data_IF_086323155929
#
_entry.id   IF_086323155929
#
_cell.length_a   1.000
_cell.length_b   1.000
_cell.length_c   1.000
_cell.angle_alpha   90.00
_cell.angle_beta   90.00
_cell.angle_gamma   90.00
#
_symmetry.space_group_name_H-M   'P 1'
#
loop_
_entity.id
_entity.type
_entity.pdbx_description
1 polymer ?
#
# COMPACT_ATOMS: atom_id res chain seq x y z
N UNK A 1 -3.59 24.06 -2.01
CA UNK A 1 -3.75 22.93 -2.21
C UNK A 1 -3.34 21.84 -1.32
N UNK A 2 -3.75 21.57 -0.34
CA UNK A 2 -2.97 20.10 0.38
C UNK A 2 -3.11 18.68 -1.07
N UNK A 3 -1.99 18.38 -1.11
CA UNK A 3 -1.68 16.89 -2.46
C UNK A 3 -1.47 15.54 -1.31
N UNK A 4 -2.25 14.70 -1.28
CA UNK A 4 -2.15 12.99 -0.98
C UNK A 4 -1.61 12.19 -2.54
N UNK A 5 -0.10 11.97 -2.49
CA UNK A 5 -0.34 10.95 -3.34
C UNK A 5 0.22 9.28 -2.98
N UNK A 6 -0.91 8.74 -3.86
CA UNK A 6 -1.03 7.30 -3.17
C UNK A 6 0.14 6.30 -4.23
N UNK A 7 1.05 6.31 -3.70
CA UNK A 7 2.02 5.61 -4.60
C UNK A 7 2.52 3.89 -3.91
N UNK A 8 1.94 3.29 -4.89
CA UNK A 8 1.81 1.57 -4.79
C UNK A 8 1.72 1.05 -5.87
N UNK A 9 0.96 -0.16 -6.02
CA UNK A 9 1.40 -1.71 -7.20
C UNK A 9 -0.29 -1.53 -7.93
N UNK A 10 -0.78 -2.65 -8.00
CA UNK A 10 -1.82 -2.69 -8.93
C UNK A 10 -2.79 -3.14 -7.61
N UNK A 11 -2.92 -2.81 -5.86
CA UNK A 11 -4.02 -2.80 -5.45
C UNK A 11 -4.30 -1.30 -5.20
N UNK A 12 -2.84 -0.12 -6.07
CA UNK A 12 -3.59 1.04 -5.26
C UNK A 12 -3.82 1.05 -7.15
N UNK A 13 -3.44 0.70 -8.07
CA UNK A 13 -3.71 1.61 -9.38
C UNK A 13 -5.03 1.77 -10.19
N UNK A 14 -5.71 0.59 -9.19
CA UNK A 14 -7.30 0.47 -10.04
C UNK A 14 -7.88 1.46 -9.24
N UNK A 15 -8.92 2.60 -9.64
CA UNK A 15 -10.07 3.67 -9.52
C UNK A 15 -11.50 2.92 -9.13
N UNK A 16 -11.95 2.13 -9.88
CA UNK A 16 -12.69 1.45 -9.69
C UNK A 16 -13.20 -0.05 -10.61
N UNK A 17 -14.06 -0.67 -9.80
CA UNK A 17 -14.73 -1.91 -10.21
C UNK A 17 -15.55 -1.87 -11.58
N UNK A 18 -15.72 -2.76 -12.30
CA UNK A 18 -16.85 -2.66 -13.63
C UNK A 18 -18.11 -2.37 -13.51
N UNK A 19 -18.70 -2.77 -11.91
CA UNK A 19 -19.49 -1.84 -11.39
C UNK A 19 -20.01 -0.89 -11.05
N UNK A 20 -18.84 0.02 -11.25
CA UNK A 20 -18.43 1.07 -10.46
C UNK A 20 -17.78 1.46 -9.13
N UNK A 21 -18.29 0.70 -8.20
CA UNK A 21 -17.53 0.61 -7.13
C UNK A 21 -16.66 1.22 -6.64
N UNK A 22 -16.02 2.20 -5.69
CA UNK A 22 -14.88 2.52 -5.58
C UNK A 22 -14.08 1.51 -4.81
N UNK A 23 -12.78 1.59 -5.46
CA UNK A 23 -11.46 1.39 -4.72
C UNK A 23 -10.77 2.32 -3.69
N UNK A 24 -9.43 2.52 -3.66
CA UNK A 24 -8.76 3.27 -2.85
C UNK A 24 -8.47 4.45 -3.17
N UNK A 25 -8.45 5.04 -4.29
CA UNK A 25 -7.91 6.39 -4.54
C UNK A 25 -9.22 7.36 -3.86
N UNK A 26 -10.46 6.94 -4.73
CA UNK A 26 -11.70 7.93 -4.78
C UNK A 26 -12.40 7.94 -3.50
N UNK A 27 -12.41 6.49 -3.12
CA UNK A 27 -12.65 6.76 -1.67
C UNK A 27 -11.84 7.60 -0.78
N UNK A 28 -10.58 8.04 -0.42
CA UNK A 28 -9.87 8.46 -0.06
C UNK A 28 -10.17 9.98 -0.21
N UNK A 29 -10.68 10.48 -1.67
CA UNK A 29 -11.03 11.20 -2.31
C UNK A 29 -12.28 12.08 -1.62
N UNK A 30 -13.15 11.04 -1.50
CA UNK A 30 -13.87 11.49 -0.42
C UNK A 30 -13.72 11.98 0.59
N UNK A 31 -13.33 11.07 1.67
CA UNK A 31 -12.85 11.38 3.07
C UNK A 31 -11.97 12.48 3.03
N UNK A 32 -11.23 13.12 2.26
CA UNK A 32 -10.34 14.52 2.49
C UNK A 32 -10.59 15.24 0.80
N UNK A 33 -11.86 15.56 1.24
CA UNK A 33 -12.62 16.42 0.28
C UNK A 33 -12.06 17.52 -0.10
N UNK A 34 -11.19 18.46 0.68
CA UNK A 34 -10.43 19.35 0.86
C UNK A 34 -8.68 19.04 -0.03
N UNK A 35 -8.54 18.05 -0.08
CA UNK A 35 -7.80 17.71 -0.39
C UNK A 35 -7.35 17.41 -1.89
N UNK A 36 -6.15 17.33 -2.58
CA UNK A 36 -6.24 16.16 -4.02
C UNK A 36 -5.53 15.07 -3.73
N UNK A 37 -6.40 14.55 -4.15
CA UNK A 37 -5.64 12.68 -4.03
C UNK A 37 -5.28 12.38 -5.54
N UNK A 38 -4.02 12.12 -5.56
CA UNK A 38 -3.50 11.59 -6.85
C UNK A 38 -3.45 10.29 -7.10
N UNK A 39 -3.69 9.38 -7.87
CA UNK A 39 -3.54 8.43 -7.96
C UNK A 39 -1.77 7.39 -8.71
N UNK A 40 -1.11 6.85 -7.67
CA UNK A 40 0.23 6.56 -8.44
C UNK A 40 0.62 4.93 -8.26
N UNK A 41 -0.55 4.47 -8.41
CA UNK A 41 -0.49 2.64 -8.33
C UNK A 41 0.15 2.27 -9.85
N UNK A 42 1.02 1.65 -9.91
CA UNK A 42 1.17 0.41 -10.82
C UNK A 42 1.26 -0.44 -11.25
N UNK A 43 0.13 -1.64 -11.70
CA UNK A 43 0.14 -2.61 -11.56
C UNK A 43 1.62 -3.18 -11.96
N UNK A 44 1.82 -4.47 -10.94
CA UNK A 44 3.23 -5.52 -10.64
C UNK A 44 4.35 -4.72 -10.51
N UNK A 45 4.02 -3.41 -10.40
CA UNK A 45 5.70 -3.02 -9.98
C UNK A 45 6.03 -3.37 -8.25
N UNK A 46 6.92 -3.15 -8.05
CA UNK A 46 7.92 -3.88 -6.63
C UNK A 46 8.70 -2.59 -6.54
N UNK A 47 9.39 -2.61 -5.10
CA UNK A 47 10.19 -1.16 -4.91
C UNK A 47 11.03 -0.42 -5.66
N UNK A 48 11.73 -1.65 -6.74
CA UNK A 48 12.65 -1.43 -8.02
C UNK A 48 12.30 -0.52 -8.24
N UNK A 49 10.89 -0.92 -8.81
CA UNK A 49 10.45 0.04 -9.96
C UNK A 49 9.62 1.41 -9.53
N UNK A 50 9.75 1.41 -8.34
CA UNK A 50 8.66 2.71 -7.51
C UNK A 50 10.16 3.32 -7.47
N UNK A 51 11.13 3.12 -7.35
CA UNK A 51 12.21 3.95 -7.35
C UNK A 51 12.73 4.32 -8.92
N UNK A 52 12.10 4.05 -9.95
CA UNK A 52 12.48 4.46 -11.09
C UNK A 52 11.81 5.38 -11.58
N UNK A 53 10.09 5.78 -10.85
CA UNK A 53 9.25 6.63 -11.40
C UNK A 53 8.79 7.75 -10.48
N UNK A 54 9.29 7.50 -9.00
CA UNK A 54 9.17 8.42 -7.76
C UNK A 54 9.08 9.69 -8.35
N UNK A 55 10.28 9.62 -9.36
CA UNK A 55 10.46 11.43 -9.21
C UNK A 55 9.10 12.12 -10.90
N UNK A 56 8.98 11.24 -11.43
CA UNK A 56 7.73 11.55 -11.88
C UNK A 56 6.25 11.67 -11.27
N UNK A 57 5.96 10.42 -10.96
CA UNK A 57 4.67 9.83 -10.39
C UNK A 57 4.46 10.75 -8.51
N UNK A 58 5.31 11.11 -8.30
CA UNK A 58 5.18 11.36 -6.66
C UNK A 58 5.76 12.93 -6.39
N UNK A 59 7.22 13.23 -6.80
CA UNK A 59 7.99 14.32 -6.50
C UNK A 59 7.37 15.53 -7.63
N UNK A 60 7.22 15.36 -8.73
CA UNK A 60 6.50 16.07 -9.46
C UNK A 60 4.93 16.84 -8.81
N UNK A 61 4.25 16.28 -8.40
CA UNK A 61 3.25 16.84 -7.72
C UNK A 61 3.47 17.80 -5.96
N UNK A 62 4.48 17.83 -5.43
CA UNK A 62 5.33 18.84 -4.41
C UNK A 62 4.14 18.06 -3.32
N UNK A 63 3.77 16.66 -3.01
CA UNK A 63 3.00 16.39 -2.22
C UNK A 63 3.38 17.03 -0.82
N UNK A 64 2.26 17.25 -0.20
CA UNK A 64 1.72 17.19 1.29
C UNK A 64 2.20 16.04 2.08
N UNK A 65 1.67 14.81 1.82
CA UNK A 65 1.96 13.57 2.23
C UNK A 65 1.52 12.45 1.37
N UNK A 66 2.52 11.52 1.67
CA UNK A 66 2.60 10.22 0.50
C UNK A 66 2.20 9.05 1.29
N UNK A 67 1.24 8.20 1.00
CA UNK A 67 1.48 6.60 1.38
C UNK A 67 1.89 6.16 0.43
N UNK A 68 2.79 5.29 1.10
CA UNK A 68 3.62 3.79 -0.05
C UNK A 68 3.22 2.67 0.76
N UNK A 69 2.84 1.97 -0.20
CA UNK A 69 2.27 0.90 -0.34
C UNK A 69 2.55 -0.24 -1.20
N UNK A 70 3.81 -0.77 -0.97
CA UNK A 70 4.48 -1.77 -1.94
C UNK A 70 4.90 -3.03 -0.84
N UNK A 71 5.35 -4.24 -1.59
CA UNK A 71 5.72 -5.52 -1.08
C UNK A 71 4.85 -6.59 -1.28
N UNK A 72 3.87 -6.08 -1.67
CA UNK A 72 2.90 -7.67 -1.96
C UNK A 72 3.45 -8.42 -3.37
N UNK A 73 4.20 -7.50 -4.97
CA UNK A 73 5.42 -7.85 -5.86
C UNK A 73 6.39 -8.39 -5.49
N UNK A 74 7.04 -7.24 -4.22
CA UNK A 74 8.33 -7.95 -3.73
C UNK A 74 8.52 -9.24 -3.10
N UNK A 75 7.17 -9.60 -2.67
CA UNK A 75 7.21 -10.78 -1.53
C UNK A 75 6.73 -12.34 -2.49
N UNK A 76 6.71 -11.96 -3.90
CA UNK A 76 6.41 -13.01 -4.68
C UNK A 76 7.33 -13.78 -5.22
N UNK A 77 7.45 -15.18 -4.98
CA UNK A 77 8.74 -16.14 -5.82
C UNK A 77 9.44 -15.63 -7.08
N UNK A 78 8.46 -15.13 -7.94
CA UNK A 78 8.86 -15.09 -8.99
C UNK A 78 9.57 -13.78 -9.61
N UNK A 79 9.22 -12.54 -8.53
CA UNK A 79 9.45 -11.02 -8.68
C UNK A 79 10.09 -10.78 -7.41
N UNK A 80 10.98 -11.45 -6.78
CA UNK A 80 11.07 -11.43 -5.32
C UNK A 80 12.30 -10.39 -5.33
N UNK A 81 11.91 -9.14 -4.35
CA UNK A 81 13.01 -8.74 -4.00
C UNK A 81 13.56 -9.19 -2.70
N UNK A 82 15.14 -9.19 -2.47
CA UNK A 82 15.32 -9.68 -1.28
C UNK A 82 14.85 -9.00 0.20
N UNK A 83 14.53 -9.67 1.44
CA UNK A 83 14.45 -8.77 2.30
C UNK A 83 15.13 -7.18 2.59
N UNK A 84 16.53 -7.51 2.66
CA UNK A 84 17.57 -6.56 2.32
C UNK A 84 17.43 -5.38 1.69
N UNK A 85 17.11 -5.85 0.30
CA UNK A 85 17.22 -5.16 -0.92
C UNK A 85 15.55 -4.13 -0.34
N UNK A 86 14.42 -4.35 -0.48
CA UNK A 86 13.35 -4.33 0.00
C UNK A 86 13.38 -2.96 1.00
N UNK A 87 14.66 -3.34 2.44
CA UNK A 87 14.37 -2.41 3.52
C UNK A 87 15.31 -0.99 3.14
N UNK A 88 16.38 -1.45 1.84
CA UNK A 88 17.30 -0.30 1.10
C UNK A 88 16.53 0.33 0.42
N UNK A 89 15.77 -0.20 -0.32
CA UNK A 89 14.83 0.73 -1.47
C UNK A 89 13.58 0.71 -0.63
N UNK A 90 13.17 0.76 0.54
CA UNK A 90 11.85 1.86 1.51
C UNK A 90 12.57 3.06 1.99
N UNK A 91 13.40 2.68 2.47
CA UNK A 91 14.65 3.65 2.80
C UNK A 91 15.15 5.00 2.22
N UNK A 92 15.31 4.81 0.35
CA UNK A 92 15.79 5.41 -0.50
C UNK A 92 14.09 6.32 -0.86
N UNK A 93 13.31 5.42 -0.95
CA UNK A 93 11.88 5.68 -1.29
C UNK A 93 11.49 7.14 0.05
N UNK A 94 11.53 6.71 1.41
CA UNK A 94 11.64 7.58 2.12
C UNK A 94 12.56 8.88 2.04
N UNK A 95 13.53 8.81 2.22
CA UNK A 95 14.52 9.77 2.18
C UNK A 95 14.34 11.10 1.05
N UNK A 96 13.82 10.13 -0.39
CA UNK A 96 13.84 10.99 -1.32
C UNK A 96 12.36 11.95 -1.22
N UNK A 97 11.17 11.25 -0.35
CA UNK A 97 10.41 12.42 -0.09
C UNK A 97 10.20 13.24 1.10
N UNK A 98 11.38 12.33 2.31
CA UNK A 98 11.38 13.43 3.67
C UNK A 98 10.08 12.28 4.71
N UNK A 99 10.72 11.73 5.49
CA UNK A 99 9.76 10.88 6.51
C UNK A 99 8.48 11.56 6.85
N UNK A 100 8.98 12.45 7.99
CA UNK A 100 7.29 12.96 7.99
C UNK A 100 6.42 13.48 7.29
N UNK A 101 6.75 13.01 6.11
CA UNK A 101 5.38 13.01 4.57
C UNK A 101 5.17 12.11 4.23
N UNK A 102 5.46 10.81 4.93
CA UNK A 102 5.55 9.49 4.44
C UNK A 102 4.51 8.54 5.44
N UNK A 103 3.43 7.82 5.14
CA UNK A 103 2.92 6.79 5.72
C UNK A 103 3.29 5.06 4.83
N UNK A 104 4.09 4.96 5.62
CA UNK A 104 4.77 3.37 5.21
C UNK A 104 3.31 2.16 5.76
N UNK A 105 2.62 1.03 4.69
CA UNK A 105 1.98 0.48 4.66
C UNK A 105 2.31 -1.16 4.77
N UNK A 106 2.36 -1.46 5.58
CA UNK A 106 2.88 -3.17 5.68
C UNK A 106 1.84 -3.49 3.70
N UNK A 107 2.17 -5.05 3.37
CA UNK A 107 1.79 -6.12 2.35
C UNK A 107 0.43 -6.29 3.58
N UNK A 108 -0.51 -6.55 2.37
CA UNK A 108 -1.58 -7.39 2.83
C UNK A 108 -1.74 -9.18 2.92
N UNK A 109 -1.94 -9.58 3.63
CA UNK A 109 -2.31 -11.03 3.83
C UNK A 109 -2.66 -11.58 2.37
N UNK A 110 -3.28 -12.62 1.71
CA UNK A 110 -3.29 -13.78 0.77
C UNK A 110 -4.20 -14.66 1.41
N UNK A 111 -5.18 -14.92 0.60
CA UNK A 111 -5.75 -16.56 0.71
C UNK A 111 -4.61 -17.04 -0.08
N UNK A 112 -3.78 -18.38 0.47
CA UNK A 112 -3.14 -19.25 -0.04
C UNK A 112 -3.97 -20.55 -0.12
N UNK A 113 -4.89 -20.57 0.02
CA UNK A 113 -5.61 -21.44 -1.01
C UNK A 113 -5.64 -21.02 -3.08
N UNK A 114 -5.94 -19.87 -3.22
CA UNK A 114 -6.10 -19.38 -4.16
C UNK A 114 -4.82 -18.72 -4.64
N UNK A 115 -3.83 -18.18 -3.71
CA UNK A 115 -2.69 -17.61 -4.00
C UNK A 115 -1.15 -18.71 -4.15
N UNK A 116 -0.76 -19.11 -5.29
CA UNK A 116 0.51 -19.80 -4.96
C UNK A 116 1.87 -19.22 -5.23
N UNK A 117 1.91 -17.78 -5.36
CA UNK A 117 3.28 -16.82 -5.61
C UNK A 117 3.75 -16.28 -4.58
N UNK A 118 2.99 -16.43 -3.16
CA UNK A 118 3.12 -15.96 -1.82
C UNK A 118 2.70 -16.75 -0.79
N UNK A 119 2.93 -16.44 0.03
CA UNK A 119 2.94 -17.26 1.25
C UNK A 119 2.80 -15.63 2.57
N UNK A 120 1.69 -15.89 3.30
CA UNK A 120 1.21 -15.28 4.59
C UNK A 120 2.40 -15.16 5.54
N UNK A 121 3.56 -16.15 5.77
CA UNK A 121 4.11 -16.17 6.23
C UNK A 121 5.38 -14.98 5.61
N UNK A 122 5.57 -15.35 4.67
CA UNK A 122 6.81 -14.28 4.15
C UNK A 122 6.10 -13.22 3.79
N UNK A 123 4.97 -12.74 3.40
CA UNK A 123 4.31 -11.30 3.84
C UNK A 123 4.42 -10.91 5.06
N UNK A 124 4.37 -11.62 5.68
CA UNK A 124 4.58 -10.83 8.18
C UNK A 124 6.34 -10.66 7.46
N UNK A 125 7.06 -11.43 7.47
CA UNK A 125 8.38 -11.04 6.92
C UNK A 125 8.71 -9.69 6.22
N UNK A 126 7.40 -9.45 5.21
CA UNK A 126 8.15 -8.26 4.72
C UNK A 126 7.27 -6.65 5.42
N UNK A 127 6.37 -7.30 6.17
CA UNK A 127 4.88 -6.70 6.84
C UNK A 127 6.59 -6.13 7.92
N UNK A 128 7.07 -6.97 8.46
CA UNK A 128 8.16 -6.54 9.64
C UNK A 128 9.06 -6.38 9.07
N UNK A 129 9.77 -5.69 7.83
CA UNK A 129 10.76 -5.20 7.66
C UNK A 129 9.99 -3.39 7.45
N UNK A 130 8.68 -3.24 6.58
CA UNK A 130 8.04 -2.11 6.77
C UNK A 130 7.97 -1.20 7.94
N UNK A 131 7.92 -2.31 8.97
CA UNK A 131 7.70 -1.83 10.40
C UNK A 131 9.46 -0.78 10.93
N UNK A 132 9.88 -2.27 10.75
CA UNK A 132 11.51 -1.70 10.92
C UNK A 132 12.15 -0.30 10.29
N UNK A 133 11.59 -0.59 9.01
CA UNK A 133 12.40 1.21 8.50
C UNK A 133 11.35 2.38 9.09
N UNK A 134 10.01 1.88 9.47
CA UNK A 134 9.61 3.40 9.70
C UNK A 134 10.16 3.84 11.02
N UNK A 135 10.51 2.90 11.98
CA UNK A 135 10.98 3.55 13.36
C UNK A 135 12.35 3.64 12.90
N UNK A 136 13.45 3.28 11.98
CA UNK A 136 14.65 3.56 11.76
C UNK A 136 14.53 5.08 10.88
N UNK A 137 13.35 5.44 10.22
CA UNK A 137 13.41 6.53 9.67
C UNK A 137 12.81 7.74 10.03
N UNK A 138 11.91 7.57 11.53
CA UNK A 138 10.79 8.14 11.79
C UNK A 138 9.46 8.39 11.28
N UNK A 139 9.61 7.86 9.76
CA UNK A 139 8.00 7.69 9.25
C UNK A 139 7.04 7.41 10.10
N UNK A 140 5.75 7.70 9.68
CA UNK A 140 4.74 7.06 10.34
C UNK A 140 4.47 5.48 9.62
N UNK A 141 3.66 4.80 9.75
CA UNK A 141 3.39 3.08 9.96
C UNK A 141 2.12 2.89 10.11
N UNK A 142 1.34 1.95 9.14
CA UNK A 142 0.15 1.27 9.40
C UNK A 142 0.46 -0.05 8.96
N UNK A 143 0.10 -0.72 9.87
CA UNK A 143 0.69 -2.09 10.18
C UNK A 143 -1.26 -3.02 8.94
N UNK A 144 -0.99 -2.79 8.24
CA UNK A 144 -2.65 -4.01 7.41
C UNK A 144 -2.30 -4.97 7.43
N UNK A 145 -0.81 -5.80 7.27
CA UNK A 145 -0.85 -7.26 7.80
C UNK A 145 -1.88 -7.47 8.86
N UNK A 146 -1.41 -6.91 9.93
CA UNK A 146 -1.95 -7.48 11.13
C UNK A 146 -3.04 -7.04 11.27
N UNK A 147 -3.80 -5.88 10.66
CA UNK A 147 -4.60 -5.28 10.72
C UNK A 147 -6.17 -6.26 9.72
N UNK A 148 -5.47 -7.00 9.03
CA UNK A 148 -6.45 -7.84 8.55
C UNK A 148 -6.46 -9.69 8.84
N UNK A 149 -5.02 -10.20 8.76
CA UNK A 149 -4.79 -11.43 8.96
C UNK A 149 -6.00 -12.23 10.51
N UNK A 150 -5.55 -10.94 11.57
CA UNK A 150 -6.55 -10.86 12.86
C UNK A 150 -7.82 -10.99 12.84
N UNK A 151 -8.60 -10.83 11.56
CA UNK A 151 -9.94 -11.16 11.64
C UNK A 151 -10.03 -12.28 11.31
N UNK A 152 -10.95 -12.97 11.86
CA UNK A 152 -11.81 -14.36 11.82
C UNK A 152 -11.94 -14.68 10.45
N UNK A 153 -12.58 -13.92 9.38
CA UNK A 153 -12.71 -14.53 8.18
C UNK A 153 -11.69 -12.74 7.70
N UNK A 154 -10.65 -13.10 7.35
CA UNK A 154 -9.66 -11.79 6.73
C UNK A 154 -9.84 -12.40 5.46
N UNK A 155 -10.02 -13.63 4.62
CA UNK A 155 -10.13 -14.17 2.81
C UNK A 155 -11.45 -13.44 2.33
N UNK A 156 -12.52 -12.77 2.95
CA UNK A 156 -13.52 -11.52 2.46
C UNK A 156 -12.90 -10.71 2.00
N UNK A 157 -11.74 -10.34 2.29
CA UNK A 157 -10.84 -8.81 1.82
C UNK A 157 -10.57 -9.12 0.48
N UNK A 158 -10.34 -10.73 0.33
CA UNK A 158 -8.80 -10.98 -0.89
C UNK A 158 -10.50 -11.65 -1.86
N UNK A 159 -11.75 -11.93 -1.52
CA UNK A 159 -12.54 -12.37 -2.28
C UNK A 159 -13.06 -11.14 -3.13
N UNK A 160 -12.75 -11.35 -4.56
CA UNK A 160 -13.19 -11.03 -5.96
C UNK A 160 -13.57 -11.71 -6.79
N UNK A 161 -13.83 -11.09 -7.80
CA UNK A 161 -14.26 -12.01 -9.01
C UNK A 161 -12.97 -12.35 -9.74
N UNK A 162 -11.65 -12.13 -9.76
CA UNK A 162 -10.30 -13.03 -10.57
C UNK A 162 -10.29 -13.37 -9.81
N UNK A 163 -10.82 -13.60 -8.03
CA UNK A 163 -10.76 -15.28 -7.32
C UNK A 163 -8.69 -15.86 -7.30
N UNK A 164 -8.15 -14.34 -7.55
CA UNK A 164 -6.75 -14.43 -6.92
C UNK A 164 -6.01 -14.53 -5.73
N UNK A 165 -6.60 -14.71 -5.13
CA UNK A 165 -6.36 -14.46 -3.48
C UNK A 165 -5.76 -13.30 -3.04
N UNK A 166 -4.94 -12.30 -3.95
CA UNK A 166 -4.42 -11.43 -3.87
C UNK A 166 -4.80 -9.75 -3.71
N UNK A 167 -5.70 -9.64 -4.55
CA UNK A 167 -6.59 -8.21 -5.48
C UNK A 167 -7.84 -8.32 -4.33
N UNK A 168 -7.99 -6.99 -3.81
CA UNK A 168 -8.99 -6.92 -2.87
C UNK A 168 -10.46 -6.68 -3.63
N UNK A 169 -11.38 -7.25 -2.49
CA UNK A 169 -12.76 -7.33 -2.73
C UNK A 169 -13.13 -6.17 -2.71
N UNK A 170 -14.77 -5.43 -2.52
CA UNK A 170 -15.14 -4.42 -2.49
C UNK A 170 -14.99 -4.00 -0.71
N UNK A 171 -15.16 -5.05 0.09
CA UNK A 171 -14.78 -5.45 1.17
C UNK A 171 -13.44 -5.05 1.61
N UNK A 172 -12.35 -5.52 0.89
CA UNK A 172 -11.30 -4.93 1.29
C UNK A 172 -10.80 -3.81 1.06
N UNK A 173 -10.86 -3.03 0.14
CA UNK A 173 -11.26 -1.60 0.18
C UNK A 173 -11.80 -0.30 1.17
N UNK A 174 -13.28 -1.14 0.83
CA UNK A 174 -13.43 -0.43 2.39
C UNK A 174 -12.89 -0.42 3.73
N UNK A 175 -12.46 -1.80 4.16
CA UNK A 175 -11.62 -1.58 5.10
C UNK A 175 -10.13 -0.92 5.30
N UNK A 176 -9.41 -1.12 3.66
CA UNK A 176 -7.92 -0.56 3.54
C UNK A 176 -8.52 1.26 3.90
N UNK A 177 -9.18 1.72 3.19
CA UNK A 177 -9.40 2.83 2.92
C UNK A 177 -10.25 3.82 4.44
N UNK A 178 -10.81 2.88 5.34
CA UNK A 178 -11.35 3.14 6.60
C UNK A 178 -9.86 3.04 7.46
N UNK A 179 -9.14 2.23 7.46
CA UNK A 179 -7.59 1.78 8.05
C UNK A 179 -6.67 3.08 7.91
N UNK A 180 -6.61 3.52 6.78
CA UNK A 180 -5.62 4.63 6.13
C UNK A 180 -6.07 5.93 6.47
N UNK A 181 -7.50 6.07 5.69
CA UNK A 181 -8.48 7.50 6.39
C UNK A 181 -8.36 8.01 8.41
N UNK A 182 -8.39 6.87 8.92
CA UNK A 182 -8.26 6.70 10.39
C UNK A 182 -6.73 7.35 10.57
N UNK A 183 -5.65 6.85 10.01
CA UNK A 183 -4.46 6.86 10.15
C UNK A 183 -4.15 8.52 10.14
N UNK A 184 -4.38 8.47 8.86
CA UNK A 184 -4.31 9.74 8.22
C UNK A 184 -4.90 11.25 8.69
N UNK A 185 -6.16 11.39 9.06
CA UNK A 185 -6.92 11.90 10.64
C UNK A 185 -6.22 12.02 11.53
N UNK A 186 -5.64 11.05 12.38
CA UNK A 186 -4.82 11.59 13.76
C UNK A 186 -3.58 11.97 12.94
N UNK A 187 -2.74 11.88 12.10
CA UNK A 187 -1.39 12.42 11.73
C UNK A 187 -1.41 13.60 11.40
N UNK A 188 -2.79 14.33 10.85
CA UNK A 188 -2.97 15.46 10.25
C UNK A 188 -3.96 16.35 11.33
N UNK A 189 -3.84 15.77 12.58
CA UNK A 189 -4.34 16.58 13.96
C UNK A 189 -3.56 17.95 14.36
#
# INVERSE_FOLDING_TARGET
MNTLVCFGDSITADETFWNGTQRLTPRLQEQFSNWKVENAGVPGDNTFDALKRIEEDVLSYKPTFVMVFFGANDAAFHKQVSLQEYEENLIKIVKKISPEKVLLISPAPVDEERQHARTNEVLGQYAKVVEEVSEQTGSHFLDLHTHMIEELDYKKFVENEERDGLHFSAAGYEYLSELIGNQLKEIFK
#
